data_IF_771220399670
#
_entry.id   IF_771220399670
#
_cell.length_a   1.000
_cell.length_b   1.000
_cell.length_c   1.000
_cell.angle_alpha   90.00
_cell.angle_beta   90.00
_cell.angle_gamma   90.00
#
_symmetry.space_group_name_H-M   'P 1'
#
loop_
_entity.id
_entity.type
_entity.pdbx_description
1 polymer ?
#
# COMPACT_ATOMS: atom_id res chain seq x y z
N UNK A 1 4.31 40.62 11.42
CA UNK A 1 3.67 39.71 11.24
C UNK A 1 2.19 39.48 11.10
N UNK A 2 1.76 38.98 10.35
CA UNK A 2 0.38 39.02 9.63
C UNK A 2 -0.36 37.57 10.58
N UNK A 3 -1.12 38.29 11.58
CA UNK A 3 -1.94 37.42 12.43
C UNK A 3 -2.81 36.28 11.71
N UNK A 4 -2.54 34.98 11.49
CA UNK A 4 -3.28 34.01 11.01
C UNK A 4 -4.53 34.09 11.68
N UNK A 5 -5.89 34.08 10.55
CA UNK A 5 -6.83 34.21 10.93
C UNK A 5 -7.09 33.26 11.57
N UNK A 6 -8.13 33.07 12.99
CA UNK A 6 -8.32 31.45 13.50
C UNK A 6 -8.68 30.38 12.67
N UNK A 7 -9.66 30.80 11.66
CA UNK A 7 -10.36 29.86 10.66
C UNK A 7 -9.31 28.81 9.85
N UNK A 8 -8.37 29.92 9.55
CA UNK A 8 -7.04 29.44 8.94
C UNK A 8 -6.52 28.60 9.79
N UNK A 9 -5.76 29.32 11.17
CA UNK A 9 -5.66 28.19 12.21
C UNK A 9 -5.92 26.74 12.10
N UNK A 10 -7.35 26.80 12.59
CA UNK A 10 -7.69 25.43 12.17
C UNK A 10 -8.39 24.85 11.09
N UNK A 11 -7.97 24.96 9.83
CA UNK A 11 -8.20 24.33 8.78
C UNK A 11 -6.64 23.72 8.62
N UNK A 12 -5.54 24.85 8.73
CA UNK A 12 -4.14 23.96 8.71
C UNK A 12 -3.81 22.84 9.59
N UNK A 13 -4.54 23.09 10.98
CA UNK A 13 -4.64 21.66 11.62
C UNK A 13 -5.02 20.74 11.90
N UNK A 14 -6.66 21.05 11.05
CA UNK A 14 -7.69 19.64 10.86
C UNK A 14 -6.45 19.05 9.10
N UNK A 15 -6.45 20.01 8.32
CA UNK A 15 -5.15 18.90 6.80
C UNK A 15 -4.12 18.44 7.15
N UNK A 16 -3.22 19.01 8.80
CA UNK A 16 -1.91 18.25 8.84
C UNK A 16 -2.18 17.18 9.91
N UNK A 17 -3.84 16.79 10.15
CA UNK A 17 -4.47 15.94 10.95
C UNK A 17 -4.98 14.68 10.24
N UNK A 18 -5.39 15.15 8.78
CA UNK A 18 -6.04 14.72 7.77
C UNK A 18 -4.44 13.87 7.14
N UNK A 19 -3.60 14.48 6.59
CA UNK A 19 -2.44 14.10 5.71
C UNK A 19 -1.71 12.51 6.38
N UNK A 20 -1.75 12.23 7.38
CA UNK A 20 -1.16 10.71 7.74
C UNK A 20 -2.17 9.49 7.23
N UNK A 21 -3.35 9.86 7.17
CA UNK A 21 -3.88 8.49 6.72
C UNK A 21 -4.53 8.73 4.74
N UNK A 22 -3.57 9.65 4.55
CA UNK A 22 -3.44 9.57 2.99
C UNK A 22 -2.10 8.73 2.40
N UNK A 23 -0.98 8.67 3.46
CA UNK A 23 -0.02 8.31 3.55
C UNK A 23 0.29 6.69 3.59
N UNK A 24 0.77 6.04 2.22
CA UNK A 24 1.27 4.28 2.42
C UNK A 24 2.13 4.44 3.80
N UNK A 25 1.73 2.98 4.35
CA UNK A 25 2.28 2.66 5.41
C UNK A 25 3.85 1.56 4.89
N UNK A 26 5.08 1.69 5.79
CA UNK A 26 5.56 0.82 5.74
C UNK A 26 5.97 0.53 7.05
N UNK A 27 5.61 -1.30 6.66
CA UNK A 27 5.79 -2.01 7.61
C UNK A 27 7.11 -2.83 8.02
N UNK A 28 7.11 -3.45 9.19
CA UNK A 28 8.10 -4.26 9.16
C UNK A 28 7.94 -5.81 9.21
N UNK A 29 8.77 -6.44 9.22
CA UNK A 29 8.46 -8.75 9.22
C UNK A 29 7.15 -8.60 10.28
N UNK A 30 7.49 -7.78 10.98
CA UNK A 30 6.85 -8.34 12.50
C UNK A 30 5.43 -7.81 12.74
N UNK A 31 5.27 -6.56 12.39
CA UNK A 31 4.17 -5.52 12.14
C UNK A 31 3.33 -6.45 10.57
N UNK A 32 3.99 -6.86 9.60
CA UNK A 32 3.35 -7.27 8.72
C UNK A 32 2.68 -9.12 9.32
N UNK A 33 3.31 -9.59 9.97
CA UNK A 33 3.15 -11.04 10.22
C UNK A 33 1.93 -10.87 11.51
N UNK A 34 1.74 -9.72 12.01
CA UNK A 34 0.77 -9.65 12.82
C UNK A 34 -0.71 -9.48 12.37
N UNK A 35 -0.70 -8.35 11.36
CA UNK A 35 -1.76 -8.24 10.61
C UNK A 35 -2.31 -9.16 9.61
N UNK A 36 -1.59 -9.62 9.38
CA UNK A 36 -1.36 -11.68 8.44
C UNK A 36 -2.50 -12.17 9.70
N UNK A 37 -1.69 -12.42 10.34
CA UNK A 37 -2.29 -13.50 11.40
C UNK A 37 -3.71 -13.48 11.55
N UNK A 38 -3.82 -11.46 11.86
CA UNK A 38 -5.22 -11.30 12.83
C UNK A 38 -6.16 -11.20 11.54
N UNK A 39 -5.65 -11.45 9.88
CA UNK A 39 -6.72 -11.20 9.00
C UNK A 39 -6.57 -13.05 8.80
N UNK A 40 -6.08 -13.88 9.94
CA UNK A 40 -6.80 -14.93 9.16
C UNK A 40 -5.14 -15.55 8.80
N UNK A 41 -4.21 -15.69 8.41
CA UNK A 41 -3.38 -16.22 7.63
C UNK A 41 -2.84 -17.09 8.83
N UNK A 42 -2.14 -18.77 8.29
CA UNK A 42 -2.12 -19.31 9.03
C UNK A 42 -0.48 -19.13 9.49
N UNK A 43 -0.65 -19.29 11.02
CA UNK A 43 0.94 -19.24 11.38
C UNK A 43 2.05 -19.72 10.98
N UNK A 44 2.11 -20.77 10.65
CA UNK A 44 3.07 -21.46 9.84
C UNK A 44 3.76 -20.87 8.33
N UNK A 45 2.58 -19.93 7.84
CA UNK A 45 2.77 -19.45 6.47
C UNK A 45 3.61 -17.96 6.71
N UNK A 46 3.42 -17.33 7.94
CA UNK A 46 3.62 -15.93 7.99
C UNK A 46 5.18 -15.45 7.68
N UNK A 47 6.23 -16.78 7.96
CA UNK A 47 7.57 -16.45 7.58
C UNK A 47 8.00 -16.38 6.02
N UNK A 48 6.87 -17.02 4.98
CA UNK A 48 6.97 -17.05 3.82
C UNK A 48 6.33 -15.66 3.30
N UNK A 49 5.46 -15.12 3.55
CA UNK A 49 4.74 -14.32 3.96
C UNK A 49 5.17 -12.60 3.82
N UNK A 50 6.25 -12.81 4.63
CA UNK A 50 7.19 -11.69 5.18
C UNK A 50 7.71 -11.64 4.51
N UNK A 51 8.51 -12.91 4.19
CA UNK A 51 9.77 -12.86 2.91
C UNK A 51 10.03 -12.21 1.74
N UNK A 52 7.99 -12.85 1.11
CA UNK A 52 7.86 -12.39 -0.40
C UNK A 52 7.85 -11.07 -0.43
N UNK A 53 6.96 -10.14 0.94
CA UNK A 53 6.97 -9.25 1.06
C UNK A 53 7.72 -7.79 1.16
N UNK A 54 9.08 -8.86 1.97
CA UNK A 54 10.23 -8.34 1.86
C UNK A 54 11.18 -7.62 0.60
N UNK A 55 11.15 -8.68 -0.50
CA UNK A 55 11.50 -8.99 -1.84
C UNK A 55 11.10 -8.09 -2.61
N UNK A 56 9.45 -8.20 -2.35
CA UNK A 56 8.48 -7.73 -4.01
C UNK A 56 8.90 -6.27 -3.76
N UNK A 57 8.72 -5.75 -2.58
CA UNK A 57 8.20 -3.66 -1.88
C UNK A 57 9.42 -3.52 -0.79
N UNK A 58 9.81 -4.17 -0.27
CA UNK A 58 10.21 -3.86 0.83
C UNK A 58 9.57 -3.13 2.45
N UNK A 59 8.32 -4.14 2.67
CA UNK A 59 7.56 -4.02 3.12
C UNK A 59 6.73 -2.59 2.72
N UNK A 60 6.93 -1.77 2.08
CA UNK A 60 6.05 -0.77 1.53
C UNK A 60 4.53 -0.92 0.92
N UNK A 61 3.38 -0.83 1.47
CA UNK A 61 2.16 -0.85 0.83
C UNK A 61 1.74 0.35 -0.87
N UNK A 62 2.29 0.96 -0.79
CA UNK A 62 2.26 2.04 -2.35
C UNK A 62 3.07 1.98 -3.12
N UNK A 63 3.53 1.15 -3.46
CA UNK A 63 4.82 0.97 -4.35
C UNK A 63 4.16 0.22 -6.16
N UNK A 64 4.07 0.97 -6.62
CA UNK A 64 3.98 0.61 -8.19
C UNK A 64 5.37 -0.10 -8.46
N UNK A 65 5.20 -1.33 -8.80
CA UNK A 65 6.57 -1.78 -9.59
C UNK A 65 7.00 -0.90 -11.27
N UNK A 66 8.07 -0.94 -11.80
CA UNK A 66 8.34 -0.92 -13.33
C UNK A 66 7.44 -1.81 -13.95
N UNK A 67 7.38 -0.91 -15.04
CA UNK A 67 6.76 -1.75 -16.21
C UNK A 67 7.18 -2.89 -16.32
N UNK A 68 6.30 -3.90 -16.87
CA UNK A 68 6.81 -5.43 -17.31
C UNK A 68 6.89 -5.34 -18.74
N UNK A 69 7.63 -6.60 -18.97
CA UNK A 69 7.98 -6.37 -20.85
C UNK A 69 6.55 -6.16 -21.80
N UNK A 70 5.43 -6.79 -20.97
CA UNK A 70 4.26 -6.59 -21.66
C UNK A 70 3.49 -5.35 -21.46
N UNK A 71 4.08 -4.29 -20.48
CA UNK A 71 3.35 -3.03 -20.32
C UNK A 71 2.93 -3.06 -18.81
N UNK A 72 2.30 -4.52 -18.46
CA UNK A 72 1.56 -4.42 -17.03
C UNK A 72 2.71 -3.93 -16.53
N UNK A 73 1.98 -3.36 -14.62
CA UNK A 73 2.64 -2.88 -13.61
C UNK A 73 2.07 -3.83 -12.35
N UNK A 74 3.36 -4.10 -11.23
CA UNK A 74 2.32 -4.57 -9.76
C UNK A 74 2.36 -3.57 -9.11
N UNK A 75 1.41 -3.98 -8.28
CA UNK A 75 0.98 -3.12 -7.30
C UNK A 75 1.15 -3.80 -5.74
N UNK A 76 1.35 -2.53 -4.86
CA UNK A 76 1.15 -2.56 -3.23
C UNK A 76 2.50 -3.73 -2.78
N UNK A 77 2.25 -4.28 -1.60
CA UNK A 77 3.30 -4.78 -0.73
C UNK A 77 3.54 -5.93 -1.25
N UNK A 78 2.79 -6.62 -2.28
CA UNK A 78 3.28 -8.20 -3.04
C UNK A 78 3.44 -7.81 -4.32
N UNK A 79 3.40 -6.89 -4.76
CA UNK A 79 3.94 -6.53 -5.92
C UNK A 79 2.49 -7.27 -7.13
N UNK A 80 1.37 -7.03 -6.97
CA UNK A 80 0.52 -7.63 -7.42
C UNK A 80 -0.37 -7.26 -9.07
N UNK A 81 0.39 -8.25 -9.95
CA UNK A 81 -0.01 -7.25 -10.96
C UNK A 81 -1.35 -6.88 -11.93
N UNK A 82 -1.23 -6.35 -12.61
CA UNK A 82 -2.71 -5.78 -13.32
C UNK A 82 -3.04 -5.99 -14.63
N UNK A 83 -2.58 -7.06 -15.17
CA UNK A 83 -3.12 -8.02 -16.09
C UNK A 83 -3.72 -9.04 -15.68
N UNK A 84 -3.38 -9.27 -14.63
CA UNK A 84 -4.16 -10.38 -13.85
C UNK A 84 -5.16 -10.44 -12.95
N UNK A 85 -5.02 -9.48 -11.66
CA UNK A 85 -5.17 -10.05 -10.72
C UNK A 85 -6.00 -8.60 -10.22
N UNK A 86 -6.23 -7.40 -10.37
CA UNK A 86 -6.20 -6.00 -10.43
C UNK A 86 -6.67 -4.95 -11.98
N UNK A 87 -7.44 -4.70 -11.83
CA UNK A 87 -8.23 -3.25 -12.64
C UNK A 87 -7.76 -2.03 -12.60
N UNK A 88 -6.44 -1.66 -13.37
CA UNK A 88 -5.81 -0.61 -13.86
C UNK A 88 -6.55 0.34 -14.55
N UNK A 89 -6.74 1.39 -14.54
CA UNK A 89 -7.80 2.46 -15.17
C UNK A 89 -7.42 2.40 -16.65
N UNK A 90 -8.50 2.18 -17.68
CA UNK A 90 -7.64 2.35 -18.86
C UNK A 90 -6.97 1.49 -19.48
N UNK A 91 -6.73 0.23 -18.58
CA UNK A 91 -6.26 -1.01 -19.71
C UNK A 91 -7.28 -2.65 -19.44
N UNK A 92 -7.00 -3.08 -19.87
CA UNK A 92 -7.52 -4.59 -19.87
C UNK A 92 -7.21 -5.15 -19.00
N UNK A 93 -7.56 -5.88 -18.05
CA UNK A 93 -7.39 -6.79 -16.81
C UNK A 93 -8.41 -7.67 -17.25
N UNK A 94 -7.39 -9.08 -16.46
CA UNK A 94 -9.12 -10.37 -15.85
C UNK A 94 -9.38 -10.16 -14.79
N UNK A 95 -8.75 -9.28 -13.71
CA UNK A 95 -8.92 -8.99 -12.46
C UNK A 95 -9.91 -10.06 -11.73
N UNK A 96 -8.83 -11.42 -11.44
CA UNK A 96 -9.52 -12.19 -10.68
C UNK A 96 -9.60 -11.74 -9.52
N UNK A 97 -9.20 -11.03 -8.89
CA UNK A 97 -9.39 -10.64 -7.95
C UNK A 97 -10.53 -9.60 -7.25
N UNK A 98 -11.13 -9.44 -8.43
CA UNK A 98 -12.69 -8.48 -8.20
C UNK A 98 -12.51 -6.65 -8.15
#
# INVERSE_FOLDING_TARGET
FKQINMKAFFALVLLAIAAPALAGRTLDRCSLAREMADLGVPRDQLDKWTCIAQHESDYRTWVVGPANSDGSNDYGIFQINDLYWCQADGRFSYNECG
#
